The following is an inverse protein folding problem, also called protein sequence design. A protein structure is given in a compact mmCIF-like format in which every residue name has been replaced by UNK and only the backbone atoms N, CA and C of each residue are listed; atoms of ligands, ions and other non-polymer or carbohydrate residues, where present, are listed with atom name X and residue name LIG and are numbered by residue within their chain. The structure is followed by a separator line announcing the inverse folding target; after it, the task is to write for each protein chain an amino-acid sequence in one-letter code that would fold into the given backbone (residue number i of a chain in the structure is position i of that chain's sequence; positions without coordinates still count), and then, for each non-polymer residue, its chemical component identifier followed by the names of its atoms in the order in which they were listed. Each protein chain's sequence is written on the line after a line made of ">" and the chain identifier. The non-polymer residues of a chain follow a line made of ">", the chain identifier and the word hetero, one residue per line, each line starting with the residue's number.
data_IF_355988957978
#
_entry.id   IF_355988957978
#
_cell.length_a   1.000
_cell.length_b   1.000
_cell.length_c   1.000
_cell.angle_alpha   90.00
_cell.angle_beta   90.00
_cell.angle_gamma   90.00
#
_symmetry.space_group_name_H-M   'P 1'
#
loop_
_entity.id
_entity.type
_entity.pdbx_description
1 polymer ?
#
# COMPACT_ATOMS: atom_id res chain seq x y z
N UNK A 1 -2.67 11.57 14.15
CA UNK A 1 -1.90 10.50 14.26
C UNK A 1 -0.90 11.57 12.90
N UNK A 2 0.16 10.68 13.05
CA UNK A 2 1.31 10.82 11.85
C UNK A 2 1.94 9.37 11.57
N UNK A 3 1.77 9.01 10.52
CA UNK A 3 1.74 7.88 9.58
C UNK A 3 3.11 8.11 8.56
N UNK A 4 4.01 7.32 8.60
CA UNK A 4 5.17 7.57 7.71
C UNK A 4 5.63 5.76 7.63
N UNK A 5 6.35 5.77 6.15
CA UNK A 5 6.52 4.83 5.53
C UNK A 5 8.51 4.63 5.12
N UNK A 6 8.99 6.24 5.79
CA UNK A 6 10.88 6.04 5.31
C UNK A 6 11.29 5.66 6.24
N UNK A 7 12.96 5.70 6.32
CA UNK A 7 13.56 5.02 7.78
C UNK A 7 13.27 6.18 8.47
N UNK A 8 12.96 6.01 9.65
CA UNK A 8 13.05 6.76 10.74
C UNK A 8 14.03 6.37 11.94
N UNK A 9 14.55 7.39 12.91
CA UNK A 9 15.18 7.01 13.99
C UNK A 9 14.22 5.93 15.05
N UNK A 10 13.16 6.73 15.21
CA UNK A 10 12.20 5.90 16.08
C UNK A 10 10.85 6.30 15.77
N UNK A 11 9.49 6.08 16.35
CA UNK A 11 8.21 5.89 16.16
C UNK A 11 7.68 5.65 17.34
N UNK A 12 6.41 6.03 17.10
CA UNK A 12 5.61 5.83 18.21
C UNK A 12 5.10 4.28 18.38
N UNK A 13 5.14 3.85 19.77
CA UNK A 13 4.63 2.32 19.89
C UNK A 13 5.65 1.47 20.23
N UNK A 14 5.89 0.22 20.58
CA UNK A 14 6.76 -0.73 21.02
C UNK A 14 7.34 -1.29 19.82
N UNK A 15 8.52 -1.09 19.13
CA UNK A 15 8.81 -1.64 18.46
C UNK A 15 9.88 -2.98 18.45
N UNK A 16 9.13 -4.38 17.96
CA UNK A 16 9.95 -5.32 17.86
C UNK A 16 11.03 -5.94 18.29
N UNK A 17 12.43 -5.12 18.05
CA UNK A 17 13.59 -5.31 18.67
C UNK A 17 13.39 -5.08 19.94
N UNK A 18 12.58 -4.59 20.95
CA UNK A 18 12.50 -4.16 22.41
C UNK A 18 11.74 -5.49 23.11
N UNK A 19 11.04 -6.15 22.12
CA UNK A 19 9.95 -6.84 22.85
C UNK A 19 10.89 -8.31 23.10
N UNK A 20 10.74 -9.02 23.92
CA UNK A 20 11.05 -10.51 24.32
C UNK A 20 10.39 -11.57 22.94
N UNK A 21 10.79 -12.67 23.15
CA UNK A 21 9.89 -13.93 21.99
C UNK A 21 8.87 -14.05 21.86
N UNK A 22 7.99 -14.24 23.41
CA UNK A 22 6.66 -14.16 23.51
C UNK A 22 5.99 -13.79 23.34
N UNK A 23 6.20 -11.88 23.36
CA UNK A 23 5.75 -10.38 23.20
C UNK A 23 5.67 -10.11 21.69
N UNK A 24 7.27 -10.70 21.04
CA UNK A 24 6.80 -10.54 19.47
C UNK A 24 6.05 -11.37 18.56
N UNK A 25 5.83 -12.92 19.47
CA UNK A 25 5.08 -13.83 18.85
C UNK A 25 3.67 -13.00 18.74
N UNK A 26 3.42 -12.59 19.73
CA UNK A 26 2.12 -11.89 20.00
C UNK A 26 1.65 -10.58 19.46
N UNK A 27 2.68 -9.97 18.93
CA UNK A 27 2.67 -8.86 18.32
C UNK A 27 1.89 -9.49 16.61
N UNK A 28 2.97 -10.18 16.56
CA UNK A 28 2.87 -11.00 14.69
C UNK A 28 1.69 -11.29 14.99
N UNK A 29 1.02 -12.17 15.91
CA UNK A 29 -0.18 -12.56 15.85
C UNK A 29 -1.71 -11.94 15.83
N UNK A 30 -1.00 -10.52 16.40
CA UNK A 30 -2.31 -9.24 16.00
C UNK A 30 -2.42 -8.89 14.86
N UNK A 31 -0.53 -8.86 13.85
CA UNK A 31 -0.82 -8.52 12.92
C UNK A 31 -1.59 -9.27 11.32
N UNK A 32 -1.50 -10.71 12.19
CA UNK A 32 -2.23 -11.53 11.69
C UNK A 32 -3.21 -11.89 11.27
N UNK A 33 -3.92 -11.34 12.91
CA UNK A 33 -5.59 -11.10 12.64
C UNK A 33 -6.02 -10.11 12.10
N UNK A 34 -5.63 -9.28 11.45
CA UNK A 34 -6.06 -8.02 11.10
C UNK A 34 -6.05 -7.63 9.72
N UNK A 35 -5.21 -8.77 9.05
CA UNK A 35 -4.87 -8.94 7.54
C UNK A 35 -5.32 -10.62 6.95
N UNK A 36 -5.14 -10.52 5.80
CA UNK A 36 -5.49 -11.48 5.40
C UNK A 36 -4.52 -12.83 5.05
N UNK A 37 -4.19 -14.19 4.93
CA UNK A 37 -2.57 -14.65 4.99
C UNK A 37 -1.80 -14.61 3.92
N UNK A 38 -2.07 -14.24 2.50
CA UNK A 38 -1.63 -13.26 1.44
C UNK A 38 -1.05 -11.83 2.31
N UNK A 39 -1.89 -10.82 3.07
CA UNK A 39 -1.41 -9.51 3.36
C UNK A 39 -0.59 -10.09 4.09
N UNK A 40 -0.50 -11.05 5.63
CA UNK A 40 0.70 -11.00 6.31
C UNK A 40 1.83 -11.47 5.49
N UNK A 41 1.65 -12.32 4.97
CA UNK A 41 2.98 -13.00 3.92
C UNK A 41 3.52 -11.52 3.48
N UNK A 42 2.77 -11.09 2.48
CA UNK A 42 3.44 -9.87 2.11
C UNK A 42 3.95 -8.75 3.41
N UNK A 43 2.89 -8.75 4.60
CA UNK A 43 4.17 -7.45 5.34
C UNK A 43 5.27 -8.21 6.18
N UNK A 44 5.73 -9.52 6.20
CA UNK A 44 6.39 -10.58 6.73
C UNK A 44 7.78 -10.03 5.38
N UNK A 45 7.43 -10.48 4.42
CA UNK A 45 8.26 -10.41 2.98
C UNK A 45 8.93 -9.22 3.06
N UNK A 46 7.94 -7.79 3.05
CA UNK A 46 8.69 -6.89 3.44
C UNK A 46 9.33 -6.51 4.43
N UNK A 47 9.17 -6.69 5.98
CA UNK A 47 10.29 -6.45 7.12
C UNK A 47 11.14 -7.50 6.51
N UNK A 48 11.16 -8.29 5.66
CA UNK A 48 12.38 -9.19 5.34
C UNK A 48 13.96 -8.54 4.41
N UNK A 49 12.81 -7.63 3.50
CA UNK A 49 13.56 -7.42 2.58
C UNK A 49 14.65 -5.85 3.34
N UNK A 50 14.34 -5.64 4.43
CA UNK A 50 15.51 -5.03 5.05
C UNK A 50 17.08 -5.61 5.58
N UNK A 51 16.44 -7.02 5.30
CA UNK A 51 18.20 -7.66 5.08
C UNK A 51 18.98 -7.69 3.90
N UNK A 52 18.13 -7.49 2.69
CA UNK A 52 18.46 -7.50 1.31
C UNK A 52 18.88 -6.12 0.93
N UNK A 53 18.27 -4.77 1.84
CA UNK A 53 18.36 -3.48 1.65
C UNK A 53 19.74 -3.35 2.01
N UNK A 54 19.94 -3.85 3.28
CA UNK A 54 21.53 -3.62 4.68
C UNK A 54 22.61 -4.45 3.46
N UNK A 55 21.93 -5.64 2.61
CA UNK A 55 23.60 -5.71 2.69
C UNK A 55 23.92 -5.17 0.84
N UNK A 56 22.61 -4.60 0.19
CA UNK A 56 22.88 -3.82 -1.15
C UNK A 56 23.57 -2.49 -1.09
N UNK A 57 23.01 -2.02 0.03
CA UNK A 57 23.34 -0.56 0.60
C UNK A 57 24.95 -0.25 1.08
N UNK A 58 25.18 -1.69 1.67
CA UNK A 58 26.80 -1.86 1.85
C UNK A 58 26.58 -1.20 3.93
N UNK A 59 28.04 -0.47 4.25
CA UNK A 59 28.63 -0.13 5.09
C UNK A 59 28.35 1.47 5.09
N UNK A 60 27.69 2.28 6.18
CA UNK A 60 27.97 3.17 6.46
C UNK A 60 26.31 4.16 6.23
N UNK A 61 25.62 3.63 5.91
CA UNK A 61 23.99 4.16 6.24
C UNK A 61 23.76 4.56 7.20
N UNK A 62 22.69 5.49 7.38
CA UNK A 62 22.98 6.38 8.51
C UNK A 62 21.43 5.91 9.39
N UNK A 63 20.60 4.94 8.94
CA UNK A 63 19.47 4.51 9.66
C UNK A 63 19.77 2.90 9.46
N UNK A 64 19.93 2.02 10.43
CA UNK A 64 19.98 0.80 10.61
C UNK A 64 18.87 -0.20 9.81
N UNK A 65 19.17 -1.00 9.06
CA UNK A 65 17.98 -1.56 8.42
C UNK A 65 17.74 -2.73 9.32
N UNK A 66 16.47 -3.35 9.88
CA UNK A 66 16.41 -4.23 10.43
C UNK A 66 14.77 -4.76 10.47
N UNK A 67 14.95 -5.86 9.87
CA UNK A 67 13.32 -6.57 10.18
C UNK A 67 12.36 -6.64 11.07
N UNK A 68 13.39 -6.22 12.13
CA UNK A 68 12.57 -6.82 13.49
C UNK A 68 12.70 -4.92 14.07
N UNK A 69 12.82 -3.57 13.60
CA UNK A 69 12.47 -1.96 13.70
C UNK A 69 10.89 -1.94 13.01
N UNK A 70 9.89 -2.43 13.46
CA UNK A 70 8.56 -2.52 13.13
C UNK A 70 7.84 -2.33 14.83
N UNK A 71 7.07 -1.25 14.33
CA UNK A 71 6.55 -0.54 16.44
C UNK A 71 4.81 -0.93 15.84
N UNK A 72 4.69 -1.72 16.88
CA UNK A 72 3.17 -1.75 17.15
C UNK A 72 2.52 -0.85 18.51
N UNK A 73 1.61 0.03 17.99
CA UNK A 73 1.14 0.66 18.97
C UNK A 73 -0.63 0.62 18.94
N UNK A 74 -0.78 0.86 20.27
CA UNK A 74 -2.22 0.54 20.65
C UNK A 74 -2.55 1.79 21.07
N UNK A 75 -3.78 2.53 21.08
CA UNK A 75 -4.64 3.74 21.70
C UNK A 75 -5.88 3.32 22.24
N UNK A 76 -5.63 3.62 23.29
CA UNK A 76 -6.79 3.04 24.25
C UNK A 76 -6.91 1.87 24.49
N UNK A 77 -7.93 1.29 25.29
CA UNK A 77 -7.73 0.26 25.90
C UNK A 77 -8.65 -0.55 24.66
N UNK A 78 -7.88 -2.23 24.40
CA UNK A 78 -8.96 -2.72 23.71
C UNK A 78 -9.76 -3.73 24.87
N UNK A 79 -10.95 -3.70 24.19
CA UNK A 79 -12.19 -4.50 25.06
C UNK A 79 -13.38 -4.65 23.64
N UNK A 80 -14.12 -5.84 24.05
CA UNK A 80 -14.88 -6.11 23.07
C UNK A 80 -16.32 -4.70 23.09
N UNK A 81 -15.99 -4.14 24.23
CA UNK A 81 -17.18 -2.71 24.07
C UNK A 81 -16.75 -1.57 23.55
N UNK A 82 -15.36 -1.17 23.58
CA UNK A 82 -14.74 -0.29 23.66
C UNK A 82 -14.27 0.28 21.81
N UNK A 83 -13.77 1.93 21.93
CA UNK A 83 -13.33 2.72 20.89
C UNK A 83 -11.68 1.98 20.72
N UNK A 84 -11.07 1.66 20.10
CA UNK A 84 -9.45 1.79 19.95
C UNK A 84 -8.85 1.39 18.53
N UNK A 85 -8.07 1.68 19.00
CA UNK A 85 -6.97 1.71 17.67
C UNK A 85 -5.03 1.04 17.52
N UNK A 86 -5.25 0.68 15.94
CA UNK A 86 -3.93 -0.14 16.08
C UNK A 86 -3.34 0.55 15.04
N UNK A 87 -2.19 0.82 15.31
CA UNK A 87 -0.75 1.16 14.15
C UNK A 87 0.37 0.41 14.06
N UNK A 88 0.26 -0.29 13.43
CA UNK A 88 1.93 -1.09 12.94
C UNK A 88 2.35 -0.61 11.94
N UNK A 89 3.65 0.15 12.01
CA UNK A 89 4.71 1.10 11.38
C UNK A 89 5.83 0.59 10.98
N UNK A 90 6.81 0.60 10.32
CA UNK A 90 8.26 0.66 10.06
C UNK A 90 8.35 1.26 8.84
N UNK A 91 9.74 0.94 8.28
CA UNK A 91 10.15 1.18 7.18
C UNK A 91 9.19 0.59 5.92
N UNK A 92 8.31 0.86 4.97
CA UNK A 92 7.75 -0.18 3.44
C UNK A 92 6.39 -0.07 4.09
N UNK A 93 5.89 -0.13 5.49
CA UNK A 93 4.57 -0.90 5.68
C UNK A 93 4.69 0.13 7.12
N UNK A 94 2.91 0.78 6.67
CA UNK A 94 1.97 1.46 7.72
C UNK A 94 0.67 1.06 7.58
N UNK A 95 0.01 -0.02 8.91
CA UNK A 95 -1.71 -0.44 8.83
C UNK A 95 -1.62 0.02 10.07
N UNK A 96 -2.93 0.60 9.51
CA UNK A 96 -3.75 1.13 10.72
C UNK A 96 -4.87 0.64 10.83
N UNK A 97 -5.49 0.90 12.01
CA UNK A 97 -7.11 0.27 12.29
C UNK A 97 -7.71 0.80 13.65
N UNK A 98 -8.97 1.41 13.15
CA UNK A 98 -9.81 1.65 14.33
C UNK A 98 -11.01 0.44 14.39
N UNK A 99 -10.72 0.04 15.87
CA UNK A 99 -12.11 -0.90 16.09
C UNK A 99 -13.00 0.00 16.79
N UNK A 100 -14.44 -0.33 16.98
CA UNK A 100 -15.49 -0.39 17.87
C UNK A 100 -16.46 -1.63 18.23
N UNK A 101 -16.11 -2.05 19.31
CA UNK A 101 -16.25 -3.55 20.05
C UNK A 101 -15.71 -4.26 18.66
N UNK A 102 -16.17 -5.39 18.17
CA UNK A 102 -16.10 -6.41 17.37
C UNK A 102 -15.74 -5.73 16.06
N UNK A 103 -16.33 -4.80 15.46
CA UNK A 103 -15.76 -3.90 14.34
C UNK A 103 -14.75 -3.79 14.31
N UNK A 104 -13.87 -3.99 12.84
CA UNK A 104 -13.25 -2.43 12.55
C UNK A 104 -13.79 -1.88 11.50
N UNK A 105 -13.86 -0.72 12.34
CA UNK A 105 -14.87 0.39 11.61
C UNK A 105 -14.34 1.62 10.52
N UNK A 106 -12.75 1.43 10.70
CA UNK A 106 -11.42 1.84 9.59
C UNK A 106 -10.05 0.81 9.17
N UNK A 107 -9.87 1.08 8.43
CA UNK A 107 -8.34 0.25 8.11
C UNK A 107 -7.59 0.80 7.19
N UNK A 108 -7.43 2.37 7.39
CA UNK A 108 -7.15 3.42 6.58
C UNK A 108 -6.10 4.64 7.49
N UNK A 109 -4.63 4.92 7.41
CA UNK A 109 -4.16 4.16 5.75
C UNK A 109 -3.32 2.65 5.68
N UNK A 110 -3.94 2.41 4.53
CA UNK A 110 -2.74 0.99 4.63
C UNK A 110 -1.96 1.73 3.44
N UNK A 111 -0.67 1.11 3.53
CA UNK A 111 0.55 1.30 2.62
C UNK A 111 1.43 0.09 2.69
N UNK A 112 1.88 -0.61 1.56
CA UNK A 112 2.96 -1.43 1.36
C UNK A 112 3.74 -1.08 0.30
N UNK A 113 5.22 -1.24 0.56
CA UNK A 113 5.98 -0.91 -0.18
C UNK A 113 7.34 -2.03 -0.11
N UNK A 114 7.87 -2.25 -1.51
CA UNK A 114 8.98 -3.19 -1.79
C UNK A 114 10.45 -2.65 -2.85
N UNK A 115 11.73 -2.74 -1.79
CA UNK A 115 12.53 -2.28 -2.43
C UNK A 115 13.59 -3.14 -1.78
N UNK A 116 14.19 -3.59 -3.36
CA UNK A 116 13.82 -3.73 -3.98
C UNK A 116 12.60 -4.46 -5.00
N UNK A 117 11.67 -4.15 -5.75
CA UNK A 117 10.29 -4.24 -6.13
C UNK A 117 10.58 -5.85 -6.61
N UNK A 118 11.42 -5.86 -7.79
CA UNK A 118 11.83 -7.09 -8.47
C UNK A 118 13.20 -7.27 -7.74
N UNK A 119 13.52 -8.67 -7.51
CA UNK A 119 14.92 -9.33 -6.82
C UNK A 119 15.84 -9.30 -8.74
N UNK A 120 17.03 -9.07 -8.87
CA UNK A 120 18.37 -8.85 -9.53
C UNK A 120 18.88 -10.09 -9.51
N UNK A 121 19.30 -10.43 -8.78
CA UNK A 121 20.18 -11.77 -7.90
C UNK A 121 19.65 -12.80 -6.70
N UNK A 122 19.84 -13.82 -6.91
CA UNK A 122 19.88 -14.62 -5.87
C UNK A 122 20.36 -14.37 -4.62
N UNK A 123 19.90 -13.70 -3.64
CA UNK A 123 20.74 -13.62 -2.18
C UNK A 123 19.46 -14.08 -1.20
N UNK A 124 20.44 -15.07 -0.22
CA UNK A 124 19.52 -15.72 0.88
C UNK A 124 18.70 -16.91 0.24
N UNK A 125 17.39 -16.66 0.81
CA UNK A 125 16.46 -17.06 0.56
C UNK A 125 15.48 -16.86 -0.98
N UNK A 126 15.83 -15.39 -1.31
CA UNK A 126 15.29 -14.53 -2.24
C UNK A 126 15.84 -15.32 -3.52
N UNK A 127 15.20 -15.55 -5.01
CA UNK A 127 15.37 -15.98 -5.91
C UNK A 127 15.09 -14.56 -6.95
N UNK A 128 16.07 -14.69 -7.89
CA UNK A 128 16.26 -13.75 -8.93
C UNK A 128 14.81 -13.55 -9.71
N UNK A 129 14.34 -12.40 -9.76
CA UNK A 129 12.78 -12.07 -10.25
C UNK A 129 11.66 -12.06 -9.16
N UNK A 130 12.02 -12.54 -8.05
CA UNK A 130 10.71 -12.12 -6.52
C UNK A 130 10.39 -11.16 -6.41
N UNK A 131 9.16 -10.92 -6.31
CA UNK A 131 8.51 -9.84 -6.61
C UNK A 131 7.12 -10.16 -5.39
N UNK A 132 7.68 -8.66 -4.48
CA UNK A 132 6.23 -8.63 -2.85
C UNK A 132 5.02 -8.54 -3.70
N UNK A 133 5.30 -7.22 -4.81
CA UNK A 133 3.72 -6.48 -4.62
C UNK A 133 3.33 -6.36 -6.47
N UNK A 134 4.19 -8.07 -7.01
CA UNK A 134 3.49 -8.12 -8.74
C UNK A 134 2.52 -7.84 -8.98
N UNK A 135 1.49 -8.09 -8.05
CA UNK A 135 0.14 -8.23 -8.82
C UNK A 135 -0.48 -6.47 -9.02
N UNK A 136 -0.41 -5.60 -7.94
CA UNK A 136 -0.63 -4.43 -8.29
C UNK A 136 0.20 -3.79 -9.04
N UNK A 137 1.72 -3.52 -9.48
CA UNK A 137 2.36 -3.57 -10.52
C UNK A 137 1.65 -4.14 -12.22
N UNK A 138 1.88 -5.03 -11.81
CA UNK A 138 1.76 -5.72 -13.30
C UNK A 138 0.34 -5.63 -14.27
N UNK A 139 -1.37 -5.60 -12.98
CA UNK A 139 -2.52 -5.64 -13.32
C UNK A 139 -2.80 -4.04 -13.87
N UNK A 140 -1.95 -2.79 -12.86
CA UNK A 140 -2.28 -1.50 -13.37
C UNK A 140 -1.56 -1.35 -14.62
N UNK A 141 -0.32 -1.56 -15.09
CA UNK A 141 0.40 -1.50 -16.11
C UNK A 141 -0.60 -1.93 -17.54
N UNK A 142 -1.13 -3.84 -17.14
CA UNK A 142 -1.66 -4.47 -18.28
C UNK A 142 -3.09 -3.46 -18.29
N UNK A 143 -3.78 -2.98 -17.22
CA UNK A 143 -5.12 -1.91 -17.43
C UNK A 143 -4.73 -0.93 -18.65
N UNK A 144 -3.56 -0.27 -18.18
CA UNK A 144 -2.90 0.83 -18.90
C UNK A 144 -2.76 0.92 -20.19
N UNK A 145 -1.86 -0.76 -20.75
CA UNK A 145 -1.45 -1.23 -21.75
C UNK A 145 -3.22 -1.21 -22.97
N UNK A 146 -3.96 -1.87 -22.34
CA UNK A 146 -4.79 -2.09 -22.95
C UNK A 146 -6.22 -1.34 -23.33
N UNK A 147 -5.82 0.20 -22.75
CA UNK A 147 -6.81 1.58 -22.98
C UNK A 147 -6.44 1.68 -24.52
N UNK A 148 -7.82 1.78 -25.18
CA UNK A 148 -7.74 2.51 -26.76
C UNK A 148 -7.26 4.01 -26.65
N UNK A 149 -6.88 4.35 -27.73
CA UNK A 149 -5.98 5.68 -28.15
C UNK A 149 -6.91 6.51 -27.91
N UNK A 150 -8.29 6.55 -27.90
CA UNK A 150 -9.63 7.44 -27.16
C UNK A 150 -9.63 7.44 -25.64
N UNK A 151 -9.49 6.18 -24.91
CA UNK A 151 -9.09 6.44 -23.67
C UNK A 151 -7.91 6.74 -23.14
N UNK A 152 -6.35 6.66 -23.74
CA UNK A 152 -5.49 7.49 -23.11
C UNK A 152 -5.64 8.52 -23.34
N UNK A 153 -6.10 9.22 -24.11
CA UNK A 153 -6.59 10.86 -23.97
C UNK A 153 -7.10 11.50 -23.09
N UNK A 154 -7.96 10.48 -22.12
CA UNK A 154 -8.13 10.47 -20.83
C UNK A 154 -7.80 10.30 -19.66
N UNK A 155 -7.18 8.74 -19.59
CA UNK A 155 -6.40 8.04 -19.42
C UNK A 155 -5.29 8.32 -18.49
N UNK A 156 -4.47 8.74 -19.45
CA UNK A 156 -3.21 9.24 -19.48
C UNK A 156 -2.53 10.55 -19.03
N UNK A 157 -2.54 10.62 -17.43
CA UNK A 157 -2.70 11.76 -16.94
C UNK A 157 -1.14 13.16 -17.62
N UNK A 158 -1.83 14.59 -17.66
CA UNK A 158 -0.85 15.14 -18.33
C UNK A 158 0.10 15.23 -17.59
N UNK A 159 1.58 16.06 -17.84
CA UNK A 159 2.50 16.75 -17.39
C UNK A 159 3.78 15.37 -16.68
N UNK A 160 4.55 15.66 -15.86
CA UNK A 160 5.42 14.56 -15.56
C UNK A 160 4.42 13.85 -14.57
N UNK A 161 5.09 12.62 -14.17
CA UNK A 161 4.81 11.69 -13.08
C UNK A 161 5.68 11.98 -12.28
N UNK A 162 4.67 11.66 -11.38
CA UNK A 162 4.63 12.51 -9.58
C UNK A 162 6.17 11.63 -9.18
N UNK A 163 6.85 11.90 -8.11
CA UNK A 163 8.34 11.71 -7.62
C UNK A 163 7.54 10.76 -6.41
N UNK A 164 6.66 10.60 -5.76
CA UNK A 164 6.23 9.75 -4.37
C UNK A 164 4.42 10.03 -4.68
N UNK A 165 4.11 9.15 -4.30
CA UNK A 165 2.49 9.34 -3.65
C UNK A 165 2.19 10.62 -2.93
N UNK A 166 0.92 11.28 -3.76
CA UNK A 166 1.21 12.88 -3.90
C UNK A 166 0.09 13.42 -2.49
N UNK A 167 0.00 12.50 -1.45
CA UNK A 167 -0.67 13.16 -0.02
C UNK A 167 0.26 11.81 0.91
N UNK A 168 1.37 11.29 0.67
CA UNK A 168 2.19 10.56 1.78
C UNK A 168 1.97 11.34 2.96
N UNK A 169 2.39 10.76 4.42
CA UNK A 169 2.62 10.96 5.44
C UNK A 169 2.13 12.05 6.22
N UNK A 170 0.15 12.40 5.44
CA UNK A 170 -0.86 13.23 5.49
C UNK A 170 -1.95 12.25 6.57
N UNK A 171 -2.22 12.87 7.64
CA UNK A 171 -3.60 12.04 8.44
C UNK A 171 -4.80 12.52 7.66
N UNK A 172 -4.94 12.95 6.88
CA UNK A 172 -6.34 13.21 5.58
C UNK A 172 -5.89 12.59 4.71
N UNK A 173 -6.94 12.38 4.14
CA UNK A 173 -7.00 11.90 2.42
C UNK A 173 -6.66 13.15 1.59
N UNK A 174 -5.90 12.58 0.65
CA UNK A 174 -6.44 14.45 -0.44
C UNK A 174 -7.36 14.78 -0.82
N UNK A 175 -7.87 16.08 -1.03
CA UNK A 175 -8.91 16.46 -0.79
C UNK A 175 -8.65 17.18 -2.66
N UNK A 176 -8.86 16.26 -3.01
CA UNK A 176 -9.28 16.23 -4.41
C UNK A 176 -9.64 15.75 -5.50
N UNK A 177 -10.66 16.49 -7.04
CA UNK A 177 -11.08 15.62 -7.54
C UNK A 177 -10.57 14.35 -8.74
N UNK A 178 -11.55 13.50 -8.74
CA UNK A 178 -10.77 12.41 -9.24
C UNK A 178 -10.42 12.94 -11.03
N UNK A 179 -9.16 12.50 -10.91
CA UNK A 179 -8.83 12.41 -11.93
C UNK A 179 -8.65 11.29 -13.24
N UNK A 180 -8.46 11.28 -14.95
CA UNK A 180 -8.07 9.72 -15.60
C UNK A 180 -9.70 9.66 -16.41
N UNK A 181 -10.04 8.19 -16.58
CA UNK A 181 -10.61 8.04 -17.32
C UNK A 181 -11.81 6.95 -16.23
N UNK A 182 -12.82 8.14 -16.53
CA UNK A 182 -14.16 7.12 -16.27
C UNK A 182 -14.11 6.09 -16.16
N UNK A 183 -14.35 4.74 -15.24
CA UNK A 183 -14.46 3.46 -15.20
C UNK A 183 -15.70 2.82 -15.86
N UNK A 184 -16.86 3.67 -16.20
CA UNK A 184 -17.74 2.72 -17.10
C UNK A 184 -17.67 2.97 -18.71
N UNK A 185 -16.56 4.15 -18.90
CA UNK A 185 -16.15 3.94 -20.18
C UNK A 185 -14.91 2.65 -20.47
N UNK A 186 -14.16 2.05 -19.53
CA UNK A 186 -13.84 0.80 -19.82
C UNK A 186 -14.47 -0.16 -20.40
N UNK A 187 -13.82 -0.94 -21.40
CA UNK A 187 -14.52 -2.36 -21.99
C UNK A 187 -14.86 -3.29 -21.07
N UNK A 188 -15.58 -4.59 -21.21
CA UNK A 188 -15.71 -5.33 -20.54
C UNK A 188 -14.09 -5.97 -19.96
N UNK A 189 -13.76 -6.58 -20.34
CA UNK A 189 -12.30 -7.03 -20.35
C UNK A 189 -11.56 -6.01 -19.32
N UNK A 190 -11.65 -4.57 -19.93
CA UNK A 190 -10.45 -3.41 -18.89
C UNK A 190 -11.43 -3.32 -17.65
N UNK A 191 -12.45 -3.61 -17.42
CA UNK A 191 -12.58 -3.65 -15.66
C UNK A 191 -12.32 -4.95 -15.47
N UNK A 192 -12.51 -5.93 -16.14
CA UNK A 192 -11.95 -7.27 -15.29
C UNK A 192 -10.68 -7.19 -14.72
N UNK A 193 -9.77 -6.27 -15.55
CA UNK A 193 -8.70 -6.24 -15.23
C UNK A 193 -8.26 -5.03 -13.79
N UNK A 194 -9.29 -3.80 -14.18
CA UNK A 194 -9.72 -3.06 -13.10
C UNK A 194 -10.26 -3.63 -11.91
N UNK A 195 -11.30 -4.79 -11.24
CA UNK A 195 -11.59 -5.68 -10.34
C UNK A 195 -10.78 -6.65 -10.35
N UNK A 196 -9.64 -7.66 -10.81
CA UNK A 196 -8.84 -8.10 -10.07
C UNK A 196 -7.29 -6.98 -9.42
N UNK A 197 -7.45 -5.62 -10.22
CA UNK A 197 -6.16 -4.46 -9.59
C UNK A 197 -6.83 -4.34 -8.16
N UNK A 198 -7.73 -3.90 -8.09
CA UNK A 198 -8.43 -4.01 -6.71
C UNK A 198 -8.38 -5.09 -5.69
N UNK A 199 -9.14 -5.82 -6.24
CA UNK A 199 -9.07 -7.33 -5.45
C UNK A 199 -7.21 -7.32 -5.02
N UNK A 200 -6.37 -6.88 -5.78
CA UNK A 200 -4.97 -7.39 -5.34
C UNK A 200 -4.57 -6.50 -3.69
N UNK A 201 -5.55 -4.78 -3.76
CA UNK A 201 -5.29 -4.23 -2.67
C UNK A 201 -6.31 -4.34 -1.67
N UNK A 202 -7.21 -4.91 -2.03
CA UNK A 202 -8.84 -5.48 -0.49
C UNK A 202 -7.83 -6.93 -0.37
N UNK A 203 -7.94 -7.84 -1.10
CA UNK A 203 -7.56 -8.73 -0.22
C UNK A 203 -6.12 -8.97 0.63
N UNK A 204 -5.70 -8.01 0.93
CA UNK A 204 -4.49 -8.33 1.57
C UNK A 204 -5.10 -8.06 2.81
N UNK A 205 -5.99 -7.29 3.28
CA UNK A 205 -7.08 -7.26 4.48
C UNK A 205 -7.98 -8.55 5.10
N UNK A 206 -7.94 -8.56 6.36
CA UNK A 206 -9.12 -9.69 6.54
C UNK A 206 -10.29 -9.76 5.58
N UNK A 207 -11.14 -11.09 5.91
CA UNK A 207 -12.40 -10.79 4.69
C UNK A 207 -13.47 -10.03 5.04
N UNK A 208 -13.28 -9.44 6.16
CA UNK A 208 -14.28 -8.16 6.73
C UNK A 208 -14.20 -6.91 5.96
N UNK A 209 -13.21 -6.85 5.84
CA UNK A 209 -12.69 -5.62 5.57
C UNK A 209 -12.57 -5.66 4.07
N UNK A 210 -11.96 -6.47 3.49
CA UNK A 210 -11.79 -6.41 2.40
C UNK A 210 -13.28 -6.84 1.73
N UNK A 211 -14.47 -7.30 2.71
CA UNK A 211 -15.99 -7.25 1.77
C UNK A 211 -16.68 -6.18 2.14
N UNK A 212 -16.35 -5.45 3.26
CA UNK A 212 -16.97 -4.41 3.39
C UNK A 212 -16.62 -3.36 2.34
N UNK A 213 -15.03 -3.02 2.09
CA UNK A 213 -14.26 -2.26 1.13
C UNK A 213 -15.33 -2.04 -0.56
N UNK A 214 -15.36 -3.15 -0.71
CA UNK A 214 -16.45 -4.11 -2.31
C UNK A 214 -17.35 -3.11 -1.58
N UNK A 215 -18.17 -3.47 -0.89
CA UNK A 215 -19.64 -2.95 -1.05
C UNK A 215 -19.66 -1.78 -1.02
N UNK A 216 -18.66 -0.59 -0.20
CA UNK A 216 -18.27 0.74 -0.52
C UNK A 216 -18.06 1.07 -1.84
N UNK A 217 -16.75 0.00 -2.46
CA UNK A 217 -16.59 0.10 -4.30
C UNK A 217 -17.91 -0.02 -5.12
N UNK A 218 -18.82 -0.74 -4.53
CA UNK A 218 -19.85 -1.10 -5.42
C UNK A 218 -21.27 0.21 -5.21
N UNK A 219 -21.45 0.81 -4.06
CA UNK A 219 -22.01 2.01 -4.02
C UNK A 219 -21.76 3.02 -4.08
N UNK A 220 -20.38 3.23 -4.45
CA UNK A 220 -19.81 4.55 -5.66
C UNK A 220 -20.40 4.42 -6.92
N UNK A 221 -20.69 3.71 -7.49
CA UNK A 221 -20.98 2.99 -8.81
C UNK A 221 -20.24 3.65 -9.61
N UNK A 222 -19.51 2.47 -10.87
CA UNK A 222 -18.67 2.33 -11.60
C UNK A 222 -18.57 3.81 -12.55
N UNK A 223 -19.61 4.72 -12.64
CA UNK A 223 -19.71 6.00 -13.10
C UNK A 223 -18.78 6.82 -12.33
N UNK A 224 -18.80 6.87 -11.07
CA UNK A 224 -17.96 7.50 -10.42
C UNK A 224 -16.55 7.36 -9.79
N UNK A 225 -16.13 6.39 -10.61
CA UNK A 225 -14.70 5.62 -10.01
C UNK A 225 -13.89 6.03 -11.31
N UNK A 226 -12.75 6.87 -11.47
CA UNK A 226 -11.73 6.87 -12.23
C UNK A 226 -10.19 6.57 -12.01
N UNK A 227 -10.03 5.94 -13.29
CA UNK A 227 -8.51 5.28 -13.32
C UNK A 227 -7.31 6.66 -14.17
N UNK A 228 -6.67 7.08 -13.50
CA UNK A 228 -5.47 7.84 -13.90
C UNK A 228 -4.48 6.96 -14.16
N UNK A 229 -3.20 7.04 -14.99
CA UNK A 229 -2.08 6.66 -15.45
C UNK A 229 -0.82 7.49 -15.80
N UNK A 230 -0.09 7.66 -15.40
CA UNK A 230 1.13 8.76 -15.63
C UNK A 230 2.56 7.77 -15.96
N UNK A 231 3.27 8.23 -16.62
CA UNK A 231 4.80 7.72 -17.23
C UNK A 231 4.66 6.73 -17.99
N UNK A 232 6.11 5.40 -18.10
CA UNK A 232 6.57 4.91 -19.05
C UNK A 232 5.77 3.53 -18.92
N UNK A 233 4.99 2.64 -20.00
CA UNK A 233 4.24 1.66 -20.43
C UNK A 233 5.19 0.18 -20.10
N UNK A 234 6.45 0.56 -20.39
CA UNK A 234 7.46 -0.58 -20.48
C UNK A 234 7.83 -1.24 -18.95
N UNK A 235 7.92 -2.03 -18.93
CA UNK A 235 8.86 -2.68 -17.74
C UNK A 235 9.89 -1.91 -17.39
N UNK A 236 10.63 -1.54 -15.76
CA UNK A 236 11.87 -0.67 -15.88
C UNK A 236 11.38 0.48 -16.22
N UNK A 237 10.39 1.08 -16.62
CA UNK A 237 10.22 2.04 -16.90
C UNK A 237 9.37 3.19 -15.51
N UNK A 238 9.19 4.15 -14.87
CA UNK A 238 8.88 5.22 -14.12
C UNK A 238 7.45 5.05 -14.56
N UNK A 239 6.78 4.94 -13.23
CA UNK A 239 4.93 5.18 -13.32
C UNK A 239 4.54 4.95 -11.96
N UNK A 240 3.17 5.55 -12.51
CA UNK A 240 2.13 6.10 -11.42
C UNK A 240 0.82 5.48 -12.10
N UNK A 241 -0.46 5.12 -11.08
CA UNK A 241 -1.48 5.46 -11.21
C UNK A 241 -2.51 5.63 -9.89
N UNK A 242 -3.45 6.23 -9.91
CA UNK A 242 -4.38 6.82 -9.46
C UNK A 242 -5.55 6.14 -9.64
N UNK A 243 -6.65 5.40 -8.93
CA UNK A 243 -7.72 4.76 -8.67
C UNK A 243 -8.39 5.64 -7.76
N UNK A 244 -10.03 6.21 -7.85
CA UNK A 244 -9.96 7.50 -7.04
C UNK A 244 -12.02 7.04 -6.91
N UNK A 245 -12.54 6.84 -6.33
CA UNK A 245 -13.83 7.02 -6.27
C UNK A 245 -14.39 7.63 -5.11
N UNK A 246 -15.20 8.04 -4.54
CA UNK A 246 -16.01 8.70 -3.71
C UNK A 246 -15.95 8.82 -2.25
N UNK A 247 -15.85 7.32 -2.06
CA UNK A 247 -15.51 7.04 -0.96
C UNK A 247 -13.91 6.27 -1.00
N UNK A 248 -13.16 6.18 -1.78
CA UNK A 248 -12.10 5.52 -1.42
C UNK A 248 -10.51 5.92 -3.09
N UNK A 249 -9.57 6.16 -2.33
CA UNK A 249 -8.58 6.35 -3.05
C UNK A 249 -7.18 4.86 -2.98
N UNK A 250 -6.90 4.54 -4.61
CA UNK A 250 -5.74 4.12 -4.60
C UNK A 250 -4.75 5.05 -5.45
N UNK A 251 -3.25 4.71 -4.49
CA UNK A 251 -2.31 5.29 -5.35
C UNK A 251 -1.32 4.16 -5.48
N UNK A 252 -0.67 3.96 -6.93
CA UNK A 252 1.05 3.19 -6.77
C UNK A 252 1.62 4.21 -7.23
N UNK A 253 3.08 3.99 -7.03
CA UNK A 253 4.07 4.77 -7.59
C UNK A 253 5.51 3.36 -7.73
N UNK A 254 5.85 3.73 -9.02
CA UNK A 254 7.31 2.98 -8.86
C UNK A 254 8.29 3.59 -9.88
N UNK A 255 8.96 4.50 -9.33
CA UNK A 255 9.96 5.58 -10.40
C UNK A 255 11.29 5.62 -9.48
N UNK A 256 11.47 5.50 -8.25
CA UNK A 256 12.60 5.40 -7.10
C UNK A 256 13.32 4.47 -7.49
N UNK A 257 14.74 4.81 -7.74
CA UNK A 257 15.92 3.22 -8.54
C UNK A 257 15.66 2.59 -6.81
N UNK A 258 16.25 1.01 -6.92
CA UNK A 258 16.48 0.63 -5.70
C UNK A 258 17.58 0.90 -5.11
N UNK A 259 18.00 0.48 -4.10
CA UNK A 259 19.78 0.84 -3.63
C UNK A 259 20.72 0.17 -4.17
N UNK A 260 20.29 -0.62 -5.33
CA UNK A 260 21.50 -1.41 -6.49
C UNK A 260 21.53 0.05 -7.72
N UNK A 261 20.73 1.00 -7.92
CA UNK A 261 20.33 1.47 -8.80
C UNK A 261 20.34 1.48 -9.88
N UNK A 262 19.35 0.56 -9.70
CA UNK A 262 18.13 -0.32 -10.43
C UNK A 262 16.98 0.40 -10.95
N UNK A 263 16.26 1.50 -12.20
CA UNK A 263 15.77 2.38 -12.72
C UNK A 263 14.00 1.39 -12.11
N UNK A 264 13.10 2.35 -11.34
CA UNK A 264 11.92 2.01 -11.43
C UNK A 264 11.97 0.61 -10.54
N UNK A 265 12.63 0.46 -9.76
CA UNK A 265 12.39 -0.91 -8.51
C UNK A 265 12.28 -0.15 -7.25
N UNK A 266 11.37 0.36 -6.96
CA UNK A 266 11.00 0.95 -5.62
C UNK A 266 9.51 1.26 -5.61
N UNK A 267 8.84 0.04 -5.50
CA UNK A 267 7.03 0.48 -5.35
C UNK A 267 6.79 0.75 -4.02
N UNK A 268 5.67 1.69 -4.48
CA UNK A 268 4.96 2.11 -2.70
C UNK A 268 2.95 2.07 -3.20
N UNK A 269 2.58 1.41 -2.69
CA UNK A 269 0.91 1.36 -2.49
C UNK A 269 0.76 1.78 -1.41
N UNK A 270 -0.49 2.81 -1.73
CA UNK A 270 -1.44 3.32 -0.59
C UNK A 270 -2.92 2.98 -1.00
N UNK A 271 -4.00 2.69 0.35
CA UNK A 271 -5.06 3.01 -0.20
C UNK A 271 -5.75 3.85 1.10
N UNK A 272 -6.54 4.48 0.91
CA UNK A 272 -7.46 5.73 1.55
C UNK A 272 -8.73 5.81 1.95
N UNK A 273 -9.32 6.06 2.65
CA UNK A 273 -10.51 6.35 3.15
C UNK A 273 -10.93 7.91 2.57
N UNK A 274 -11.59 7.89 1.37
CA UNK A 274 -11.45 9.30 1.34
C UNK A 274 -12.70 10.17 2.02
N UNK A 275 -14.12 9.11 2.86
CA UNK A 275 -14.49 9.47 3.96
C UNK A 275 -13.67 9.77 5.44
N UNK A 276 -12.42 9.85 5.36
CA UNK A 276 -11.58 10.02 6.62
C UNK A 276 -11.01 9.46 7.13
N UNK A 277 -9.56 8.81 6.87
CA UNK A 277 -8.44 7.92 7.54
C UNK A 277 -8.74 7.90 8.85
N UNK A 278 -8.17 6.89 9.87
CA UNK A 278 -8.07 6.69 11.51
C UNK A 278 -9.75 6.62 11.77
N UNK A 279 -10.58 6.80 11.13
CA UNK A 279 -12.18 6.99 11.51
C UNK A 279 -12.12 8.51 11.93
N UNK A 280 -11.84 9.57 11.40
CA UNK A 280 -11.81 11.02 11.33
C UNK A 280 -12.09 12.02 10.92
N UNK A 281 -13.47 12.64 10.89
CA UNK A 281 -13.91 13.37 10.01
C UNK A 281 -13.02 14.22 8.86
N UNK A 282 -13.40 14.45 7.63
CA UNK A 282 -12.88 15.14 7.04
C UNK A 282 -12.78 16.59 7.14
N UNK A 283 -12.22 17.54 7.23
CA UNK A 283 -10.98 19.16 7.77
C UNK A 283 -11.09 19.56 6.46
#
# INVERSE_FOLDING_TARGET
>A
MQWHFIPMATRKGLPLMEMNPSQQATALGLLQSCVSPDGFQKAQEIMELEKLLKALEGQGVAMERNPVKYYFTVFGKPASDSRWALSIEGHHLSLNFVFQGDRVIDSTPQFFAANPARIQSDQGHWKKGSQVLEAEQRLGRQLAESLTDQQKSKGILPGETPKEILSAATAQPPHRDPVGLPVDQLSPAQKELLVQLLTAYTSKMNPWVAQHRWELIQADGWQNVYFGWSGGLQPGQGHYYVIQGPTFLVEFINVQPDAAGNPANHIHCVWRDMTGDFDLPIR
#
